data_IF_677529662594
#
_entry.id   IF_677529662594
#
_cell.length_a   1.000
_cell.length_b   1.000
_cell.length_c   1.000
_cell.angle_alpha   90.00
_cell.angle_beta   90.00
_cell.angle_gamma   90.00
#
_symmetry.space_group_name_H-M   'P 1'
#
loop_
_entity.id
_entity.type
_entity.pdbx_description
1 polymer ?
#
# COMPACT_ATOMS: atom_id res chain seq x y z
N UNK A 1 5.62 -13.57 1.15
CA UNK A 1 5.58 -13.02 2.46
C UNK A 1 3.91 -12.52 2.73
N UNK A 2 3.65 -12.43 4.36
CA UNK A 2 2.47 -11.92 4.72
C UNK A 2 2.35 -10.51 5.04
N UNK A 3 1.14 -9.87 4.98
CA UNK A 3 0.64 -8.78 5.47
C UNK A 3 0.15 -9.06 6.51
N UNK A 4 0.17 -8.85 7.94
CA UNK A 4 -0.77 -9.43 8.91
C UNK A 4 -1.74 -7.90 9.53
N UNK A 5 -2.46 -8.35 11.06
CA UNK A 5 -3.36 -7.19 11.34
C UNK A 5 -1.84 -6.61 12.71
N UNK A 6 -1.40 -5.73 12.88
CA UNK A 6 -0.77 -4.89 13.63
C UNK A 6 -1.10 -5.64 14.78
N UNK A 7 -1.92 -6.09 15.64
CA UNK A 7 -1.70 -6.75 16.94
C UNK A 7 -2.08 -7.96 17.00
N UNK A 8 -1.98 -8.63 15.97
CA UNK A 8 -2.99 -9.93 15.87
C UNK A 8 -1.54 -11.19 15.72
N UNK A 9 -0.28 -10.64 15.20
CA UNK A 9 1.45 -11.51 14.94
C UNK A 9 2.22 -10.64 15.07
N UNK A 10 3.01 -11.25 14.68
CA UNK A 10 4.55 -10.64 14.77
C UNK A 10 4.99 -10.41 13.51
N UNK A 11 5.53 -8.63 13.26
CA UNK A 11 5.96 -8.57 12.16
C UNK A 11 7.23 -7.46 12.07
N UNK A 12 8.02 -7.37 11.29
CA UNK A 12 9.05 -6.52 10.99
C UNK A 12 9.06 -5.07 10.67
N UNK A 13 7.97 -5.02 9.99
CA UNK A 13 7.76 -3.62 9.62
C UNK A 13 6.28 -2.79 9.61
N UNK A 14 6.56 -2.11 10.06
CA UNK A 14 4.62 -0.96 10.40
C UNK A 14 4.89 -0.69 8.96
N UNK A 15 3.33 -0.56 8.26
CA UNK A 15 3.46 0.28 7.39
C UNK A 15 1.61 0.97 7.16
N UNK A 16 1.89 1.16 8.22
CA UNK A 16 0.22 1.83 8.43
C UNK A 16 0.43 3.26 8.80
N UNK A 17 -0.29 4.48 8.76
CA UNK A 17 -0.74 5.55 9.11
C UNK A 17 0.05 6.34 10.22
N UNK A 18 0.62 7.24 10.49
CA UNK A 18 1.03 7.98 12.11
C UNK A 18 -0.11 8.39 12.81
N UNK A 19 -1.28 7.18 12.85
CA UNK A 19 -2.43 7.30 13.80
C UNK A 19 -2.25 7.30 15.32
N UNK A 20 -3.32 7.75 15.79
CA UNK A 20 -3.54 8.05 17.56
C UNK A 20 -2.86 6.34 17.91
N UNK A 21 -3.70 5.24 17.19
CA UNK A 21 -2.90 4.00 17.27
C UNK A 21 -1.34 3.41 17.49
N UNK A 22 -0.70 4.21 16.26
CA UNK A 22 0.69 4.16 16.04
C UNK A 22 1.47 4.85 17.03
N UNK A 23 0.68 5.76 17.22
CA UNK A 23 1.79 7.10 18.42
C UNK A 23 1.82 6.20 19.69
N UNK A 24 0.81 5.09 20.31
CA UNK A 24 0.67 4.81 21.54
C UNK A 24 1.74 3.80 21.47
N UNK A 25 1.92 3.24 20.24
CA UNK A 25 2.45 2.53 20.20
C UNK A 25 3.82 2.35 19.94
N UNK A 26 4.15 3.85 20.34
CA UNK A 26 5.50 4.32 19.74
C UNK A 26 5.94 4.10 18.59
N UNK A 27 5.29 3.77 17.68
CA UNK A 27 5.69 3.91 16.14
C UNK A 27 6.11 5.70 15.66
N UNK A 28 7.63 5.34 15.09
CA UNK A 28 7.83 7.08 14.72
C UNK A 28 6.85 7.44 13.36
N UNK A 29 6.71 8.74 13.26
CA UNK A 29 6.66 8.96 11.93
C UNK A 29 7.17 8.96 10.99
N UNK A 30 9.22 8.98 11.00
CA UNK A 30 9.45 8.21 9.79
C UNK A 30 9.08 6.65 9.29
N UNK A 31 8.43 5.94 9.87
CA UNK A 31 8.51 4.77 10.17
C UNK A 31 7.05 4.54 9.20
N UNK A 32 6.16 5.54 9.09
CA UNK A 32 5.09 5.44 8.40
C UNK A 32 4.83 6.07 6.77
N UNK A 33 5.81 5.89 6.31
CA UNK A 33 6.27 6.78 4.73
C UNK A 33 5.06 5.49 4.25
N UNK A 34 5.04 4.27 4.28
CA UNK A 34 4.30 3.14 3.60
C UNK A 34 2.85 3.79 3.39
N UNK A 35 2.21 4.43 4.48
CA UNK A 35 0.94 4.68 5.03
C UNK A 35 0.24 5.12 3.97
N UNK A 36 -1.10 4.40 3.45
CA UNK A 36 -1.85 4.75 2.31
C UNK A 36 -2.44 6.59 2.51
N UNK A 37 -2.38 7.49 2.11
CA UNK A 37 -2.33 8.88 2.07
C UNK A 37 -4.38 8.93 1.92
N UNK A 38 -4.86 8.28 1.82
CA UNK A 38 -6.37 7.93 1.25
C UNK A 38 -7.33 7.12 2.44
N UNK A 39 -8.16 7.98 2.98
CA UNK A 39 -8.90 7.09 3.88
C UNK A 39 -10.11 6.57 3.43
N UNK A 40 -10.65 5.56 4.30
CA UNK A 40 -11.67 4.89 4.30
C UNK A 40 -12.68 5.55 5.35
N UNK A 41 -13.94 6.72 4.65
CA UNK A 41 -14.55 7.11 6.06
C UNK A 41 -15.34 5.83 6.22
N UNK A 42 -16.18 5.02 6.02
CA UNK A 42 -17.15 4.04 6.43
C UNK A 42 -16.00 2.64 6.28
N UNK A 43 -15.56 2.22 7.93
CA UNK A 43 -14.53 1.07 7.74
C UNK A 43 -15.74 -0.09 7.28
N UNK A 44 -16.65 0.06 7.70
CA UNK A 44 -17.76 -1.49 7.06
C UNK A 44 -17.93 -1.03 5.62
N UNK A 45 -18.16 -0.10 4.65
CA UNK A 45 -17.95 0.03 3.14
C UNK A 45 -16.81 -0.71 2.45
N UNK A 46 -16.92 -1.63 1.63
CA UNK A 46 -15.90 -2.90 1.19
C UNK A 46 -15.27 -2.39 0.01
N UNK A 47 -16.70 -1.33 -0.65
CA UNK A 47 -16.59 -0.69 -2.53
C UNK A 47 -15.90 0.76 -1.93
N UNK A 48 -16.49 0.98 -0.70
CA UNK A 48 -15.15 2.48 -0.34
C UNK A 48 -13.63 2.06 -0.43
N UNK A 49 -13.50 0.99 0.48
CA UNK A 49 -12.65 0.79 0.75
C UNK A 49 -11.69 -0.12 -0.63
N UNK A 50 -12.25 -0.88 -1.63
CA UNK A 50 -11.91 -1.31 -2.94
C UNK A 50 -11.15 0.12 -4.00
N UNK A 51 -12.15 1.22 -3.20
CA UNK A 51 -11.56 1.87 -4.22
C UNK A 51 -10.16 2.90 -3.81
N UNK A 52 -10.37 3.35 -2.08
CA UNK A 52 -8.94 3.66 -1.92
C UNK A 52 -7.90 2.80 -1.32
N UNK A 53 -7.94 1.35 -1.64
CA UNK A 53 -6.91 0.63 -2.07
C UNK A 53 -6.44 0.84 -3.55
N UNK A 54 -7.37 0.94 -4.88
CA UNK A 54 -7.08 1.20 -5.80
C UNK A 54 -6.47 2.70 -5.86
N UNK A 55 -6.80 3.34 -5.36
CA UNK A 55 -6.45 5.03 -5.16
C UNK A 55 -5.04 4.88 -4.82
N UNK A 56 -4.60 4.20 -3.97
CA UNK A 56 -3.18 3.91 -3.43
C UNK A 56 -2.62 3.07 -4.39
N UNK A 57 -2.98 2.21 -5.03
CA UNK A 57 -1.44 1.59 -6.06
C UNK A 57 -1.93 2.22 -7.11
N UNK A 58 -2.64 3.15 -7.92
CA UNK A 58 -2.88 4.23 -9.10
C UNK A 58 -1.38 5.11 -8.02
N UNK A 59 -1.37 6.12 -6.78
CA UNK A 59 -0.71 6.72 -6.50
C UNK A 59 0.86 6.28 -6.48
N UNK A 60 1.20 5.27 -5.08
CA UNK A 60 2.14 4.45 -5.31
C UNK A 60 2.80 4.28 -6.79
N UNK A 61 2.23 3.61 -7.38
CA UNK A 61 3.01 3.85 -9.15
C UNK A 61 3.04 4.39 -10.13
N UNK A 62 2.94 5.80 -9.54
CA UNK A 62 2.58 6.99 -10.47
C UNK A 62 4.52 7.32 -10.71
N UNK A 63 4.51 7.27 -11.99
CA UNK A 63 6.35 7.68 -11.76
C UNK A 63 6.71 8.60 -11.21
N UNK A 64 6.54 9.36 -10.56
CA UNK A 64 6.49 10.83 -9.65
C UNK A 64 7.28 10.05 -8.69
N UNK A 65 6.34 9.18 -8.26
CA UNK A 65 6.94 7.95 -7.46
C UNK A 65 7.73 6.74 -7.32
N UNK A 66 8.63 6.60 -8.33
CA UNK A 66 9.88 5.61 -8.84
C UNK A 66 10.31 5.43 -7.30
N UNK A 67 10.85 6.65 -6.56
CA UNK A 67 12.01 6.49 -5.63
C UNK A 67 11.66 5.83 -4.47
N UNK A 68 10.35 5.61 -4.21
CA UNK A 68 9.30 5.19 -3.18
C UNK A 68 9.21 4.08 -3.21
N UNK A 69 8.63 3.16 -5.01
CA UNK A 69 8.94 2.36 -5.45
C UNK A 69 9.92 1.15 -5.24
N UNK A 70 11.20 1.97 -5.33
CA UNK A 70 12.18 1.55 -5.70
C UNK A 70 12.77 0.93 -4.07
N UNK A 71 12.64 2.33 -3.63
CA UNK A 71 12.86 1.83 -1.82
C UNK A 71 11.98 0.80 -1.48
N UNK A 72 10.79 0.73 -2.08
CA UNK A 72 10.12 -0.55 -1.29
C UNK A 72 10.10 -1.21 -1.29
N UNK A 73 11.23 -2.35 -2.83
CA UNK A 73 11.89 -3.33 -3.48
C UNK A 73 12.83 -3.68 -2.42
N UNK A 74 13.25 -2.41 -1.96
CA UNK A 74 15.06 -2.82 -1.14
C UNK A 74 14.32 -3.17 0.59
N UNK A 75 13.51 -2.13 0.74
CA UNK A 75 13.44 -2.40 2.62
C UNK A 75 12.40 -3.55 2.79
N UNK A 76 11.25 -3.34 1.83
CA UNK A 76 10.14 -4.67 2.23
C UNK A 76 10.01 -5.83 1.49
N UNK A 77 11.10 -6.37 0.66
CA UNK A 77 11.36 -7.41 0.36
C UNK A 77 11.56 -8.56 1.18
N UNK A 78 10.44 -9.41 1.24
CA UNK A 78 10.69 -11.09 1.85
C UNK A 78 10.44 -10.51 3.70
N UNK A 79 9.87 -8.98 3.91
CA UNK A 79 9.33 -8.55 5.18
C UNK A 79 7.58 -9.00 5.62
N UNK A 80 7.42 -9.68 7.30
CA UNK A 80 6.11 -9.39 7.88
C UNK A 80 5.95 -7.95 7.80
N UNK A 81 4.56 -7.17 6.94
CA UNK A 81 4.45 -6.40 7.21
C UNK A 81 2.81 -6.42 8.06
N UNK A 82 2.90 -5.11 8.72
CA UNK A 82 1.80 -5.07 9.74
C UNK A 82 1.47 -3.57 9.26
N UNK A 83 -0.40 -3.93 9.43
CA UNK A 83 -1.48 -3.00 9.44
C UNK A 83 -2.64 -3.01 10.00
N UNK A 84 -3.05 -2.08 10.04
CA UNK A 84 -4.43 -1.97 10.87
C UNK A 84 -5.93 -2.59 10.43
N UNK A 85 -5.57 -2.50 8.93
CA UNK A 85 -6.74 -2.41 8.01
C UNK A 85 -7.08 -4.17 7.73
N UNK A 86 -6.04 -5.14 7.96
CA UNK A 86 -6.34 -6.40 8.25
C UNK A 86 -6.93 -7.16 8.94
N UNK A 87 -7.81 -7.73 8.67
CA UNK A 87 -7.84 -9.07 7.65
C UNK A 87 -8.32 -8.37 6.53
N UNK A 88 -9.39 -7.40 6.15
CA UNK A 88 -9.65 -6.62 5.18
C UNK A 88 -8.73 -6.36 3.70
N UNK A 89 -9.15 -6.20 2.76
CA UNK A 89 -8.82 -5.18 1.97
C UNK A 89 -7.47 -4.23 2.32
N UNK A 90 -6.48 -4.03 2.00
CA UNK A 90 -5.27 -3.69 2.71
C UNK A 90 -4.44 -2.78 1.59
N UNK A 91 -3.86 -1.95 1.57
CA UNK A 91 -3.03 -1.36 1.19
C UNK A 91 -1.65 -2.33 1.31
N UNK A 92 -1.13 -2.59 2.02
CA UNK A 92 -0.01 -3.38 2.07
C UNK A 92 0.13 -4.54 1.49
N UNK A 93 -0.81 -5.11 0.76
CA UNK A 93 -1.32 -5.53 -0.29
C UNK A 93 -0.57 -5.66 -1.73
N UNK A 94 -0.46 -3.68 -2.03
CA UNK A 94 -0.22 -3.58 -2.89
C UNK A 94 1.35 -3.30 -2.72
N UNK A 95 2.02 -2.78 -1.27
CA UNK A 95 3.22 -2.92 -0.99
C UNK A 95 4.08 -4.27 -1.04
N UNK A 96 3.11 -5.17 -1.21
CA UNK A 96 3.50 -6.95 -1.26
C UNK A 96 3.76 -7.57 -2.13
N UNK A 97 2.67 -6.89 -3.48
CA UNK A 97 3.37 -7.09 -4.52
C UNK A 97 4.23 -6.12 -5.28
N UNK A 98 4.48 -4.85 -5.40
CA UNK A 98 5.54 -4.06 -5.29
C UNK A 98 6.94 -4.40 -5.14
N UNK A 99 6.99 -5.67 -3.43
CA UNK A 99 8.23 -5.46 -3.17
C UNK A 99 8.50 -6.56 -3.27
N UNK A 100 7.53 -7.76 -3.98
CA UNK A 100 8.26 -9.04 -4.40
C UNK A 100 7.93 -9.23 -5.95
N UNK A 101 7.50 -8.70 -6.75
CA UNK A 101 7.76 -8.61 -8.27
C UNK A 101 9.40 -8.97 -8.79
N UNK A 102 9.70 -9.99 -9.67
CA UNK A 102 10.82 -10.18 -10.13
C UNK A 102 11.84 -9.28 -10.93
N UNK A 103 10.77 -8.25 -11.62
CA UNK A 103 11.24 -7.15 -12.63
C UNK A 103 10.45 -5.80 -12.62
N UNK A 104 11.59 -4.68 -12.67
CA UNK A 104 11.12 -3.48 -12.87
C UNK A 104 9.28 -3.44 -14.20
N UNK A 105 9.87 -4.25 -15.14
CA UNK A 105 9.14 -4.79 -16.31
C UNK A 105 7.44 -4.92 -15.86
N UNK A 106 7.63 -5.42 -14.75
CA UNK A 106 6.21 -6.50 -14.26
C UNK A 106 5.73 -4.69 -13.63
N UNK A 107 6.34 -4.21 -12.76
CA UNK A 107 5.60 -2.51 -12.35
C UNK A 107 5.38 -2.04 -13.71
N UNK A 108 6.14 -1.46 -14.25
CA UNK A 108 5.69 -0.92 -15.88
C UNK A 108 4.66 -1.26 -16.55
N UNK A 109 4.59 -2.68 -16.60
CA UNK A 109 3.47 -3.15 -17.35
C UNK A 109 2.22 -2.81 -16.81
N UNK A 110 2.34 -2.61 -15.64
CA UNK A 110 1.09 -2.61 -14.57
C UNK A 110 0.61 -0.60 -14.36
N UNK A 111 1.90 -0.26 -14.68
CA UNK A 111 1.66 1.02 -14.84
C UNK A 111 1.46 1.66 -16.39
N UNK A 112 1.01 0.74 -17.00
CA UNK A 112 0.62 1.15 -18.67
C UNK A 112 -0.73 0.83 -18.29
N UNK A 113 -1.01 -0.38 -17.69
CA UNK A 113 -2.64 -0.93 -17.79
C UNK A 113 -3.54 0.08 -16.65
N UNK A 114 -2.90 0.48 -15.59
CA UNK A 114 -3.30 1.69 -14.20
C UNK A 114 -3.71 2.83 -15.74
N UNK A 115 -3.05 3.46 -16.39
CA UNK A 115 -3.56 4.70 -17.63
C UNK A 115 -3.84 4.46 -18.87
N UNK A 116 -4.22 3.11 -19.05
CA UNK A 116 -5.09 2.86 -20.16
C UNK A 116 -6.48 2.53 -19.59
N UNK A 117 -6.69 2.40 -18.25
CA UNK A 117 -7.80 2.27 -17.65
C UNK A 117 -8.45 4.31 -16.96
N UNK A 118 -7.74 4.77 -17.21
CA UNK A 118 -7.91 6.26 -16.64
C UNK A 118 -8.53 6.75 -18.16
N UNK A 119 -7.42 6.29 -19.12
CA UNK A 119 -8.16 7.04 -20.19
C UNK A 119 -9.43 6.71 -21.09
N UNK A 120 -9.41 5.04 -20.59
CA UNK A 120 -10.92 4.37 -20.62
C UNK A 120 -12.02 5.01 -20.36
N UNK A 121 -12.12 6.02 -18.95
CA UNK A 121 -13.19 6.02 -18.08
C UNK A 121 -12.97 8.25 -18.06
N UNK A 122 -12.68 8.48 -19.60
CA UNK A 122 -12.17 10.11 -19.01
C UNK A 122 -12.84 10.92 -20.47
N UNK A 123 -13.60 10.05 -21.05
CA UNK A 123 -14.08 9.90 -23.00
C UNK A 123 -15.96 9.46 -22.51
N UNK A 124 -16.55 9.83 -21.41
CA UNK A 124 -17.91 9.49 -21.19
C UNK A 124 -18.75 10.54 -20.40
#
# INVERSE_FOLDING_TARGET
MSVCHFREADWEVYIGRHSAGAQRAGIPASACIWGNPFSVQNERDERERAEVVKKYERWLLDPERDALVQRARRELRGKKLACWCKPKQCHGDVLAWVANVNSLDEINGRRIELRMKEVSYGDA
#
